data_IF_981150268973
#
_entry.id   IF_981150268973
#
_cell.length_a   1.000
_cell.length_b   1.000
_cell.length_c   1.000
_cell.angle_alpha   90.00
_cell.angle_beta   90.00
_cell.angle_gamma   90.00
#
_symmetry.space_group_name_H-M   'P 1'
#
loop_
_entity.id
_entity.type
_entity.pdbx_description
1 polymer ?
#
# COMPACT_ATOMS: atom_id res chain seq x y z
N UNK A 1 -30.76 -21.40 26.57
CA UNK A 1 -30.60 -22.31 27.35
C UNK A 1 -30.40 -24.13 27.24
N UNK A 2 -29.85 -24.57 27.35
CA UNK A 2 -29.47 -26.09 27.70
C UNK A 2 -29.27 -26.86 25.90
N UNK A 3 -28.45 -27.95 25.95
CA UNK A 3 -27.56 -28.68 26.43
C UNK A 3 -26.26 -29.14 25.63
N UNK A 4 -25.31 -29.26 26.28
CA UNK A 4 -24.21 -30.16 25.98
C UNK A 4 -24.07 -31.52 25.90
N UNK A 5 -23.09 -32.04 24.91
CA UNK A 5 -22.76 -33.49 25.28
C UNK A 5 -23.79 -34.74 24.85
N UNK A 6 -23.06 -35.76 24.50
CA UNK A 6 -21.29 -36.03 24.43
C UNK A 6 -21.22 -36.95 22.95
N UNK A 7 -19.49 -37.06 23.25
CA UNK A 7 -18.90 -37.94 22.71
C UNK A 7 -19.18 -39.40 22.64
N UNK A 8 -19.47 -40.33 21.78
CA UNK A 8 -19.14 -41.53 22.11
C UNK A 8 -17.32 -42.41 21.18
N UNK A 9 -16.43 -42.43 22.32
CA UNK A 9 -15.25 -42.97 22.07
C UNK A 9 -15.95 -44.76 22.42
N UNK A 10 -15.46 -45.66 20.89
CA UNK A 10 -15.04 -46.72 21.31
C UNK A 10 -14.09 -47.50 20.47
N UNK A 11 -12.96 -47.48 20.99
CA UNK A 11 -12.07 -48.77 20.69
C UNK A 11 -12.75 -49.91 20.44
N UNK A 12 -12.38 -50.49 19.48
CA UNK A 12 -12.53 -52.10 19.12
C UNK A 12 -11.23 -52.53 18.28
N UNK A 13 -10.35 -53.11 19.22
CA UNK A 13 -9.24 -53.76 18.71
C UNK A 13 -9.33 -55.17 19.06
N UNK A 14 -9.43 -55.87 18.13
CA UNK A 14 -9.50 -57.29 17.85
C UNK A 14 -9.98 -58.21 17.35
N UNK A 15 -9.26 -58.28 16.05
CA UNK A 15 -8.81 -60.04 15.46
C UNK A 15 -8.73 -60.00 14.44
N UNK A 16 -7.26 -60.65 14.75
CA UNK A 16 -6.64 -61.15 12.80
C UNK A 16 -5.78 -61.78 12.97
N UNK A 17 -6.03 -63.56 12.61
CA UNK A 17 -5.49 -64.97 12.60
C UNK A 17 -4.16 -64.82 12.55
N UNK A 18 -3.38 -65.35 13.19
CA UNK A 18 -2.16 -65.85 12.68
C UNK A 18 -1.70 -66.50 11.90
N UNK A 19 -0.97 -66.53 10.84
CA UNK A 19 -0.87 -66.96 9.20
C UNK A 19 0.26 -66.59 8.93
N UNK A 20 1.46 -67.64 8.99
CA UNK A 20 2.80 -68.77 8.85
C UNK A 20 3.33 -67.50 7.96
N UNK A 21 4.68 -67.35 8.70
CA UNK A 21 5.61 -66.30 8.38
C UNK A 21 6.10 -67.62 6.96
N UNK A 22 6.37 -67.04 5.64
CA UNK A 22 6.88 -67.74 4.28
C UNK A 22 8.06 -66.57 3.87
N UNK A 23 9.18 -67.26 4.64
CA UNK A 23 10.53 -66.58 4.24
C UNK A 23 10.93 -67.19 3.04
N UNK A 24 11.08 -65.79 2.17
CA UNK A 24 11.17 -65.43 0.41
C UNK A 24 12.23 -64.03 0.61
N UNK A 25 13.48 -64.44 0.84
CA UNK A 25 14.21 -63.09 0.91
C UNK A 25 15.02 -62.61 -0.97
N UNK A 26 14.07 -61.41 -0.93
CA UNK A 26 14.76 -60.89 -1.98
C UNK A 26 15.15 -59.55 -2.25
N UNK A 27 16.35 -59.32 -2.28
CA UNK A 27 17.20 -58.42 -2.29
C UNK A 27 16.83 -57.44 -3.14
N UNK A 28 16.06 -56.32 -3.30
CA UNK A 28 15.68 -54.93 -4.16
C UNK A 28 15.41 -53.81 -3.66
N UNK A 29 16.47 -52.99 -3.63
CA UNK A 29 17.09 -51.98 -4.33
C UNK A 29 15.97 -50.82 -4.36
N UNK A 30 16.25 -49.82 -3.45
CA UNK A 30 15.98 -48.19 -3.31
C UNK A 30 14.82 -48.16 -3.98
N UNK A 31 14.26 -47.05 -3.81
CA UNK A 31 13.56 -45.25 -3.75
C UNK A 31 13.03 -44.94 -2.80
N UNK A 32 13.67 -44.03 -1.87
CA UNK A 32 13.34 -43.20 -0.86
C UNK A 32 12.63 -42.41 -2.14
N UNK A 33 11.88 -42.25 -2.70
CA UNK A 33 11.38 -40.80 -2.94
C UNK A 33 11.07 -39.42 -2.25
N UNK A 34 12.37 -38.73 -2.13
CA UNK A 34 12.46 -37.75 -2.03
C UNK A 34 11.46 -36.59 -2.43
N UNK A 35 10.41 -36.60 -2.07
CA UNK A 35 9.04 -35.31 -2.63
C UNK A 35 9.85 -33.69 -2.22
N UNK A 36 10.47 -33.12 -3.41
CA UNK A 36 10.58 -32.60 -3.53
C UNK A 36 9.60 -31.53 -3.07
N UNK A 37 9.20 -30.74 -2.17
CA UNK A 37 8.67 -29.74 -1.81
C UNK A 37 9.44 -28.26 -2.08
N UNK A 38 9.51 -28.23 -3.32
CA UNK A 38 9.87 -26.90 -4.15
C UNK A 38 9.01 -25.93 -3.56
N UNK A 39 9.40 -25.05 -2.73
CA UNK A 39 8.46 -24.01 -2.18
C UNK A 39 8.27 -22.83 -3.04
N UNK A 40 7.12 -22.73 -3.72
CA UNK A 40 6.72 -22.03 -4.78
C UNK A 40 6.49 -20.45 -3.90
N UNK A 41 7.66 -19.97 -4.57
CA UNK A 41 8.16 -18.62 -4.70
C UNK A 41 6.66 -18.25 -5.44
N UNK A 42 5.91 -17.52 -4.51
CA UNK A 42 4.62 -16.59 -5.28
C UNK A 42 5.29 -15.32 -4.83
N UNK A 43 5.88 -14.76 -6.20
CA UNK A 43 5.76 -13.88 -6.35
C UNK A 43 4.41 -12.47 -6.01
N UNK A 44 4.94 -11.84 -5.12
CA UNK A 44 3.54 -10.73 -5.27
C UNK A 44 3.20 -9.66 -6.12
N UNK A 45 1.94 -9.85 -6.27
CA UNK A 45 1.57 -9.22 -7.68
C UNK A 45 1.59 -7.75 -7.19
N UNK A 46 2.08 -7.43 -8.61
CA UNK A 46 2.31 -6.00 -8.85
C UNK A 46 1.05 -5.18 -8.32
N UNK A 47 1.60 -4.30 -8.47
CA UNK A 47 0.48 -3.09 -7.75
C UNK A 47 0.14 -1.81 -9.25
N UNK A 48 -1.11 -2.18 -9.70
CA UNK A 48 -1.26 -1.77 -10.35
C UNK A 48 -1.54 -0.22 -10.24
N UNK A 49 -1.35 0.84 -11.14
CA UNK A 49 -1.77 2.20 -11.33
C UNK A 49 -3.08 2.42 -10.98
N UNK A 50 -3.45 3.19 -9.65
CA UNK A 50 -4.99 3.37 -9.70
C UNK A 50 -4.86 4.68 -8.49
N UNK A 51 -6.31 4.93 -7.94
CA UNK A 51 -6.59 6.10 -6.95
C UNK A 51 -6.04 5.08 -5.61
N UNK A 52 -4.62 5.77 -5.29
CA UNK A 52 -4.07 5.44 -4.17
C UNK A 52 -5.16 6.03 -2.76
N UNK A 53 -5.94 6.81 -2.74
CA UNK A 53 -6.29 7.30 -1.20
C UNK A 53 -7.33 6.40 -1.44
N UNK A 54 -8.26 6.50 -2.69
CA UNK A 54 -9.26 5.51 -2.80
C UNK A 54 -9.34 4.72 -2.42
N UNK A 55 -8.18 3.54 -2.96
CA UNK A 55 -8.15 2.35 -2.18
C UNK A 55 -7.68 1.97 -1.02
N UNK A 56 -7.38 3.30 -0.60
CA UNK A 56 -7.23 2.78 1.60
C UNK A 56 -7.91 3.63 1.90
N UNK A 57 -9.58 4.04 1.60
CA UNK A 57 -10.25 4.45 1.92
C UNK A 57 -9.57 6.06 2.94
N UNK A 58 -8.65 6.85 1.64
CA UNK A 58 -8.22 7.65 2.63
C UNK A 58 -8.31 9.35 1.60
N UNK A 59 -9.47 8.91 0.97
CA UNK A 59 -9.29 10.45 0.05
C UNK A 59 -10.49 11.52 1.29
N UNK A 60 -9.42 12.60 0.82
CA UNK A 60 -10.67 13.32 1.68
C UNK A 60 -11.76 14.19 0.29
N UNK A 61 -13.05 14.60 1.23
CA UNK A 61 -13.57 15.40 0.37
C UNK A 61 -13.45 16.10 -0.32
N UNK A 62 -13.81 16.90 -1.74
CA UNK A 62 -12.78 18.06 -2.45
C UNK A 62 -11.90 17.41 -3.05
N UNK A 63 -11.27 16.35 -3.13
CA UNK A 63 -9.46 15.80 -4.13
C UNK A 63 -10.78 14.92 -4.99
N UNK A 64 -10.50 15.74 -6.39
CA UNK A 64 -10.55 15.35 -7.72
C UNK A 64 -9.82 14.27 -8.27
N UNK A 65 -10.14 12.96 -8.62
CA UNK A 65 -9.13 12.13 -9.26
C UNK A 65 -8.90 12.61 -10.67
N UNK A 66 -7.42 12.69 -10.97
CA UNK A 66 -7.03 13.07 -12.34
C UNK A 66 -6.96 11.40 -12.87
N UNK A 67 -5.74 10.85 -12.50
CA UNK A 67 -5.24 9.87 -13.54
C UNK A 67 -3.87 9.00 -12.49
N UNK A 68 -3.64 8.04 -12.90
CA UNK A 68 -2.22 7.38 -12.47
C UNK A 68 -1.19 6.78 -13.82
N UNK A 69 -0.52 7.60 -13.38
CA UNK A 69 0.74 7.24 -14.52
C UNK A 69 2.18 6.42 -13.79
N UNK A 70 2.79 5.89 -15.02
CA UNK A 70 4.12 5.28 -14.27
C UNK A 70 5.33 6.41 -14.79
N UNK A 71 6.12 6.98 -13.88
CA UNK A 71 6.80 7.41 -14.68
C UNK A 71 8.44 7.46 -13.37
N UNK A 72 8.80 8.72 -13.28
CA UNK A 72 9.87 8.60 -12.61
C UNK A 72 9.87 9.49 -11.13
N UNK A 73 10.19 9.03 -10.03
CA UNK A 73 10.72 9.79 -9.11
C UNK A 73 11.76 9.83 -8.50
N UNK A 74 12.39 11.06 -9.04
CA UNK A 74 13.70 11.63 -9.59
C UNK A 74 14.31 10.68 -10.44
N UNK A 75 14.66 9.63 -9.98
CA UNK A 75 15.15 8.49 -11.15
C UNK A 75 15.00 7.07 -11.23
N UNK A 76 13.93 6.76 -10.02
CA UNK A 76 14.16 5.59 -9.68
C UNK A 76 12.25 5.39 -10.35
N UNK A 77 11.72 4.48 -10.67
CA UNK A 77 10.66 4.03 -11.34
C UNK A 77 9.39 4.28 -10.11
N UNK A 78 8.44 4.85 -10.53
CA UNK A 78 7.21 5.24 -10.10
C UNK A 78 6.01 4.99 -10.57
N UNK A 79 5.13 4.79 -9.60
CA UNK A 79 3.35 5.27 -9.85
C UNK A 79 2.50 6.29 -9.12
N UNK A 80 2.55 7.29 -10.23
CA UNK A 80 2.10 8.89 -9.74
C UNK A 80 0.53 8.70 -9.85
N UNK A 81 -0.02 8.77 -8.59
CA UNK A 81 -1.44 9.10 -8.72
C UNK A 81 -1.20 10.85 -8.77
N UNK A 82 -2.27 11.59 -9.28
CA UNK A 82 -2.32 12.57 -9.63
C UNK A 82 -3.82 13.21 -9.11
N UNK A 83 -3.98 14.12 -8.33
CA UNK A 83 -5.52 14.85 -7.82
C UNK A 83 -5.22 16.20 -8.43
N UNK A 84 -6.63 16.70 -8.38
CA UNK A 84 -6.77 17.75 -7.94
C UNK A 84 -7.79 18.41 -7.02
N UNK A 85 -7.48 19.88 -6.31
CA UNK A 85 -8.50 20.60 -5.39
C UNK A 85 -8.14 22.05 -5.79
N UNK A 86 -9.64 22.37 -6.40
CA UNK A 86 -10.49 23.79 -6.17
C UNK A 86 -9.62 24.63 -5.42
N UNK A 87 -9.21 26.02 -5.43
CA UNK A 87 -8.48 26.69 -4.34
C UNK A 87 -9.68 26.93 -3.36
N UNK A 88 -10.87 26.59 -3.53
CA UNK A 88 -12.02 27.24 -2.40
C UNK A 88 -11.74 25.77 -1.55
N UNK A 89 -11.19 24.99 -1.51
CA UNK A 89 -11.32 23.75 -0.68
C UNK A 89 -10.34 23.10 -0.60
N UNK A 90 -8.85 23.89 -0.65
CA UNK A 90 -7.28 23.94 -0.90
C UNK A 90 -7.03 24.10 0.45
N UNK A 91 -7.43 24.66 1.82
CA UNK A 91 -7.59 25.12 2.98
C UNK A 91 -7.68 24.06 3.70
N UNK A 92 -8.96 23.12 3.47
CA UNK A 92 -9.60 21.49 4.05
C UNK A 92 -9.33 21.09 3.52
N UNK A 93 -8.42 20.57 2.54
CA UNK A 93 -7.52 19.45 2.16
C UNK A 93 -6.35 19.13 2.46
N UNK A 94 -5.53 20.75 3.09
CA UNK A 94 -4.17 20.81 3.30
C UNK A 94 -3.98 20.23 4.87
N UNK A 95 -5.16 20.59 5.49
CA UNK A 95 -5.70 20.34 7.00
C UNK A 95 -5.25 18.87 6.76
N UNK A 96 -6.49 18.25 5.73
CA UNK A 96 -6.45 16.51 5.93
C UNK A 96 -5.02 16.26 5.73
N UNK A 97 -4.64 16.15 4.99
CA UNK A 97 -3.00 15.85 4.63
C UNK A 97 -2.32 16.20 5.61
N UNK A 98 -2.03 16.96 6.23
CA UNK A 98 -1.44 17.43 7.49
C UNK A 98 -1.16 16.29 8.76
N UNK A 99 -2.90 16.25 9.22
CA UNK A 99 -2.93 15.16 9.72
C UNK A 99 -3.36 13.77 9.44
N UNK A 100 -3.29 13.17 8.77
CA UNK A 100 -3.39 12.06 8.07
C UNK A 100 -1.70 11.26 7.40
N UNK A 101 -1.31 12.11 6.95
CA UNK A 101 0.05 12.17 5.98
C UNK A 101 1.53 12.65 6.74
N UNK A 102 1.11 13.31 8.02
CA UNK A 102 2.13 14.09 8.16
C UNK A 102 3.11 15.24 7.68
N UNK A 103 2.16 15.64 6.27
CA UNK A 103 2.68 16.66 5.58
C UNK A 103 2.79 18.04 6.16
N UNK A 104 3.86 18.39 5.71
CA UNK A 104 4.05 19.99 6.25
C UNK A 104 2.62 21.17 5.78
N UNK A 105 2.33 22.13 6.60
CA UNK A 105 2.23 23.10 6.20
C UNK A 105 2.62 23.79 4.48
N UNK A 106 1.89 24.02 3.82
CA UNK A 106 2.25 24.76 2.35
C UNK A 106 2.48 26.12 2.52
N UNK A 107 3.99 26.16 2.23
CA UNK A 107 4.73 27.66 2.30
C UNK A 107 4.59 28.09 0.94
N UNK A 108 4.80 29.74 0.68
CA UNK A 108 4.54 30.30 -0.47
C UNK A 108 6.49 30.38 -0.91
N UNK A 109 6.50 29.71 -2.18
CA UNK A 109 7.84 29.69 -2.02
C UNK A 109 8.27 30.11 -3.57
N UNK A 110 9.15 31.22 -4.20
CA UNK A 110 9.42 31.97 -5.57
C UNK A 110 7.94 31.81 -6.24
N UNK A 111 7.50 31.29 -6.42
CA UNK A 111 5.51 31.49 -7.71
C UNK A 111 5.08 30.44 -7.29
N UNK A 112 5.03 29.60 -6.23
CA UNK A 112 3.89 28.88 -5.97
C UNK A 112 3.59 28.24 -4.46
N UNK A 113 3.25 27.33 -4.00
CA UNK A 113 2.69 27.05 -2.62
C UNK A 113 3.22 25.24 -2.72
N UNK A 114 3.85 24.88 -1.71
CA UNK A 114 4.17 23.71 -1.44
C UNK A 114 4.73 23.10 -0.58
N UNK A 115 4.53 21.79 0.29
CA UNK A 115 5.13 21.71 1.83
C UNK A 115 5.90 22.11 2.21
N UNK A 116 6.77 22.84 3.63
CA UNK A 116 7.59 22.92 4.01
C UNK A 116 7.64 22.91 5.56
N UNK A 117 8.83 22.11 5.79
CA UNK A 117 9.38 22.52 7.08
C UNK A 117 9.73 23.84 7.96
N UNK A 118 9.64 24.40 9.14
CA UNK A 118 10.62 25.11 9.53
C UNK A 118 11.76 25.12 9.17
N UNK A 119 12.72 26.28 8.58
CA UNK A 119 14.37 26.07 8.09
C UNK A 119 14.05 25.66 6.27
N UNK A 120 12.76 25.56 5.88
CA UNK A 120 12.33 25.63 4.31
C UNK A 120 13.12 23.97 3.46
N UNK A 121 12.98 23.16 4.52
CA UNK A 121 13.42 21.67 3.64
C UNK A 121 11.75 21.03 3.24
N UNK A 122 11.90 20.12 2.36
CA UNK A 122 10.79 19.31 2.22
C UNK A 122 10.41 19.16 2.82
N UNK A 123 8.96 19.28 3.10
CA UNK A 123 8.02 18.33 4.08
C UNK A 123 6.64 17.73 3.39
N UNK A 124 6.63 16.97 2.79
CA UNK A 124 6.25 15.39 2.02
C UNK A 124 5.57 14.88 3.59
N UNK A 125 4.37 14.53 3.29
CA UNK A 125 3.75 13.51 3.74
C UNK A 125 4.25 11.99 3.55
N UNK A 126 3.52 10.89 3.85
CA UNK A 126 3.70 9.88 3.60
C UNK A 126 2.28 9.16 4.40
N UNK A 127 2.05 8.06 3.42
CA UNK A 127 0.97 7.16 3.29
C UNK A 127 2.01 5.26 3.68
N UNK A 128 1.53 4.49 4.32
CA UNK A 128 1.96 3.42 3.94
C UNK A 128 0.92 2.67 2.65
N UNK A 129 2.51 1.94 1.85
CA UNK A 129 2.27 1.36 0.48
C UNK A 129 2.32 -0.17 0.70
N UNK A 130 2.68 -0.93 -0.28
CA UNK A 130 3.06 -2.07 0.08
C UNK A 130 3.91 -2.72 0.30
N UNK A 131 4.21 -3.97 0.25
CA UNK A 131 5.85 -4.64 0.80
C UNK A 131 6.85 -3.52 1.27
N UNK A 132 6.30 -2.79 2.98
CA UNK A 132 7.41 -2.07 3.45
C UNK A 132 7.88 -0.52 2.79
N UNK A 133 7.46 -0.33 1.77
CA UNK A 133 7.45 1.19 1.02
C UNK A 133 6.63 1.78 0.96
N UNK A 134 6.79 3.05 1.68
CA UNK A 134 5.83 4.35 2.19
C UNK A 134 5.62 4.81 0.53
N UNK A 135 4.65 4.93 0.58
CA UNK A 135 3.84 6.54 -1.01
C UNK A 135 4.50 7.68 0.12
N UNK A 136 4.65 8.92 -0.83
CA UNK A 136 5.21 9.77 -0.70
C UNK A 136 3.52 10.58 -0.79
N UNK A 137 3.43 11.73 -0.47
CA UNK A 137 2.43 12.52 -0.62
C UNK A 137 2.61 14.29 -0.59
N UNK A 138 2.94 14.72 -1.65
CA UNK A 138 2.80 16.25 -1.63
C UNK A 138 1.32 17.02 -2.00
N UNK A 139 1.07 18.44 -2.13
CA UNK A 139 0.18 19.33 -2.15
C UNK A 139 0.49 20.74 -2.84
N UNK A 140 0.43 21.09 -4.16
CA UNK A 140 1.30 22.38 -4.50
C UNK A 140 0.15 23.09 -5.19
N UNK A 141 0.64 24.52 -5.87
CA UNK A 141 0.03 25.33 -6.73
C UNK A 141 0.87 25.21 -8.05
N UNK A 142 0.06 25.04 -9.31
CA UNK A 142 1.29 25.58 -9.98
C UNK A 142 1.44 27.24 -9.70
N UNK A 143 2.00 27.99 -10.81
CA UNK A 143 2.59 29.26 -10.79
C UNK A 143 1.99 30.16 -10.35
N UNK A 144 1.69 30.77 -9.48
CA UNK A 144 0.64 31.79 -9.17
C UNK A 144 1.22 33.34 -8.05
N UNK A 145 1.14 34.34 -8.35
CA UNK A 145 0.99 35.73 -7.39
C UNK A 145 0.56 35.71 -6.52
N UNK A 146 -0.34 34.89 -5.65
CA UNK A 146 -1.40 34.81 -4.79
C UNK A 146 -0.47 33.89 -3.75
N UNK A 147 0.00 35.32 -2.93
CA UNK A 147 1.34 34.86 -1.83
C UNK A 147 0.36 34.34 -0.51
N UNK A 148 -1.13 35.02 -0.85
CA UNK A 148 -1.64 34.42 0.88
C UNK A 148 -2.40 33.53 0.70
N UNK A 149 -2.37 32.69 1.97
CA UNK A 149 -3.61 31.86 2.26
C UNK A 149 -5.07 32.66 2.12
N UNK A 150 -5.30 33.55 2.38
CA UNK A 150 -6.39 34.46 2.11
C UNK A 150 -7.45 34.32 0.72
N UNK A 151 -5.89 34.45 0.27
CA UNK A 151 -6.35 34.33 -1.50
C UNK A 151 -6.41 33.33 -2.50
N UNK A 152 -6.53 31.80 -1.82
CA UNK A 152 -6.25 30.81 -2.28
C UNK A 152 -7.49 30.65 -2.94
N UNK A 153 -8.94 30.95 -2.67
CA UNK A 153 -9.99 30.86 -3.77
C UNK A 153 -9.96 31.51 -4.90
N UNK A 154 -8.96 32.14 -5.13
CA UNK A 154 -8.01 32.87 -6.72
C UNK A 154 -7.18 32.07 -7.66
N UNK A 155 -6.62 30.97 -6.63
CA UNK A 155 -5.95 30.24 -7.88
C UNK A 155 -6.97 28.95 -8.28
N UNK A 156 -6.75 28.38 -9.62
CA UNK A 156 -7.98 27.17 -9.93
C UNK A 156 -7.78 26.26 -9.27
N UNK A 157 -6.63 25.72 -9.20
CA UNK A 157 -6.29 24.38 -8.74
C UNK A 157 -4.98 24.10 -8.20
N UNK A 158 -5.20 23.45 -7.22
CA UNK A 158 -3.90 23.06 -6.30
C UNK A 158 -3.81 21.15 -6.82
N UNK A 159 -2.95 21.22 -7.00
CA UNK A 159 -2.82 19.54 -7.12
C UNK A 159 -1.87 18.44 -6.04
N UNK A 160 -2.22 17.58 -6.14
CA UNK A 160 -1.93 16.54 -4.96
C UNK A 160 -1.54 15.36 -5.68
N UNK A 161 -0.35 14.78 -5.31
CA UNK A 161 0.16 13.94 -5.91
C UNK A 161 0.73 12.81 -4.62
N UNK A 162 0.67 11.34 -5.10
CA UNK A 162 0.75 10.38 -4.47
C UNK A 162 1.58 9.71 -4.93
N UNK A 163 2.82 9.54 -4.44
CA UNK A 163 3.66 8.59 -5.36
C UNK A 163 4.40 7.49 -4.82
N UNK A 164 4.22 6.42 -5.35
CA UNK A 164 4.55 5.12 -5.20
C UNK A 164 5.72 4.73 -5.36
N UNK A 165 7.26 4.83 -5.21
CA UNK A 165 8.39 4.29 -5.17
C UNK A 165 8.29 2.27 -5.88
N UNK A 166 8.71 2.08 -6.56
CA UNK A 166 8.44 0.74 -7.35
C UNK A 166 9.78 0.16 -7.43
N UNK A 167 11.06 0.96 -6.77
CA UNK A 167 12.25 0.49 -7.04
C UNK A 167 12.56 0.90 -5.48
N UNK A 168 13.70 0.99 -4.76
CA UNK A 168 14.70 1.28 -3.51
C UNK A 168 15.31 2.20 -4.14
N UNK A 169 15.83 3.35 -3.30
CA UNK A 169 17.37 4.30 -3.45
C UNK A 169 18.47 3.32 -3.18
#
# INVERSE_FOLDING_TARGET
MQPLAPLPATADLARQPAGRLRRRSFAGIAALGLALLAPAVWGQPATPCGDFLAAQQRKPSGLEWVGCTEGHDHQLRALIATYRVPGTQAAAVERYLMRHTGMAPLRFVCCGWEPRVRHGQPGQGQLPGRAGIAMRVDMHSGETLITRRSGWSQIPWFEVRVTLPLELP
#
